data_IF_600556520611
#
_entry.id   IF_600556520611
#
_cell.length_a   1.000
_cell.length_b   1.000
_cell.length_c   1.000
_cell.angle_alpha   90.00
_cell.angle_beta   90.00
_cell.angle_gamma   90.00
#
_symmetry.space_group_name_H-M   'P 1'
#
loop_
_entity.id
_entity.type
_entity.pdbx_description
1 polymer ?
#
# COMPACT_ATOMS: atom_id res chain seq x y z
N UNK A 1 -18.00 7.18 -73.73
CA UNK A 1 -18.81 6.27 -73.11
C UNK A 1 -18.67 5.73 -71.68
N UNK A 2 -18.81 5.94 -70.77
CA UNK A 2 -18.47 6.50 -69.37
C UNK A 2 -18.24 5.18 -68.26
N UNK A 3 -17.46 3.94 -68.22
CA UNK A 3 -17.50 2.70 -67.23
C UNK A 3 -17.84 4.07 -65.50
N UNK A 4 -18.74 3.32 -65.11
CA UNK A 4 -18.82 3.72 -63.61
C UNK A 4 -17.71 2.51 -63.23
N UNK A 5 -16.87 2.62 -62.37
CA UNK A 5 -16.44 1.30 -61.45
C UNK A 5 -16.79 1.77 -59.84
N UNK A 6 -18.02 1.33 -59.57
CA UNK A 6 -18.34 1.04 -57.61
C UNK A 6 -17.29 0.44 -57.03
N UNK A 7 -16.24 1.01 -56.31
CA UNK A 7 -15.83 0.47 -55.24
C UNK A 7 -16.61 0.19 -53.89
N UNK A 8 -16.83 -1.03 -53.48
CA UNK A 8 -17.75 -1.07 -52.16
C UNK A 8 -15.86 -1.43 -51.53
N UNK A 9 -16.06 -0.46 -50.19
CA UNK A 9 -15.72 -0.63 -49.45
C UNK A 9 -16.25 -0.94 -47.84
N UNK A 10 -15.47 -2.52 -47.99
CA UNK A 10 -15.84 -2.97 -46.68
C UNK A 10 -15.28 -2.66 -46.08
N UNK A 11 -15.97 -2.38 -45.03
CA UNK A 11 -15.96 -1.59 -43.59
C UNK A 11 -15.39 -2.70 -42.60
N UNK A 12 -14.40 -3.17 -42.14
CA UNK A 12 -14.28 -4.03 -41.37
C UNK A 12 -14.06 -3.58 -40.08
N UNK A 13 -14.84 -3.95 -39.05
CA UNK A 13 -15.36 -3.05 -37.93
C UNK A 13 -14.54 -4.67 -37.35
N UNK A 14 -13.44 -3.93 -36.56
CA UNK A 14 -12.70 -5.16 -35.95
C UNK A 14 -12.83 -4.36 -34.07
N UNK A 15 -13.61 -5.76 -33.72
CA UNK A 15 -13.91 -5.53 -32.41
C UNK A 15 -12.30 -5.65 -31.62
N UNK A 16 -11.77 -5.10 -31.15
CA UNK A 16 -10.81 -5.09 -30.08
C UNK A 16 -11.46 -5.30 -28.55
N UNK A 17 -11.49 -6.62 -27.96
CA UNK A 17 -11.29 -6.95 -27.05
C UNK A 17 -10.27 -6.67 -26.12
N UNK A 18 -10.58 -5.18 -25.65
CA UNK A 18 -9.69 -4.96 -24.65
C UNK A 18 -9.41 -6.01 -23.75
N UNK A 19 -8.71 -7.25 -23.53
CA UNK A 19 -8.49 -7.54 -22.18
C UNK A 19 -7.80 -6.53 -21.19
N UNK A 20 -8.59 -5.95 -20.23
CA UNK A 20 -8.04 -5.08 -19.74
C UNK A 20 -6.68 -6.39 -18.28
N UNK A 21 -5.95 -6.63 -18.97
CA UNK A 21 -5.18 -7.34 -17.92
C UNK A 21 -4.35 -5.89 -16.91
N UNK A 22 -4.50 -6.41 -15.35
CA UNK A 22 -4.69 -5.56 -14.28
C UNK A 22 -2.73 -5.59 -14.91
N UNK A 23 -2.32 -4.46 -14.78
CA UNK A 23 -0.54 -3.96 -15.24
C UNK A 23 -0.49 -4.14 -13.68
N UNK A 24 0.27 -5.48 -13.21
CA UNK A 24 1.52 -5.00 -11.61
C UNK A 24 1.85 -4.15 -11.99
N UNK A 25 2.11 -3.47 -10.86
CA UNK A 25 3.21 -1.87 -10.58
C UNK A 25 4.72 -3.00 -11.06
N UNK A 26 5.53 -1.88 -11.72
CA UNK A 26 6.95 -2.33 -11.89
C UNK A 26 7.54 -3.31 -10.61
N UNK A 27 8.69 -4.03 -10.75
CA UNK A 27 9.42 -4.10 -9.50
C UNK A 27 10.26 -2.91 -9.03
N UNK A 28 10.43 -2.75 -7.74
CA UNK A 28 11.56 -1.94 -7.47
C UNK A 28 12.17 -2.68 -6.31
N UNK A 29 12.14 -3.45 -5.97
CA UNK A 29 12.81 -3.99 -4.64
C UNK A 29 13.94 -4.18 -4.69
N UNK A 30 14.70 -4.49 -5.78
CA UNK A 30 15.98 -4.48 -5.98
C UNK A 30 16.91 -3.00 -5.82
N UNK A 31 16.31 -2.38 -6.58
CA UNK A 31 16.47 -1.19 -6.72
C UNK A 31 16.38 -0.03 -5.43
N UNK A 32 14.93 -0.73 -4.66
CA UNK A 32 15.47 -0.23 -3.03
C UNK A 32 16.26 -0.83 -2.01
N UNK A 33 16.38 -2.24 -2.46
CA UNK A 33 17.21 -2.72 -1.44
C UNK A 33 18.95 -2.59 -1.69
N UNK A 34 19.49 -2.23 -2.91
CA UNK A 34 20.57 -2.30 -3.55
C UNK A 34 21.05 -0.34 -2.77
N UNK A 35 20.14 0.32 -3.06
CA UNK A 35 20.24 1.75 -2.57
C UNK A 35 20.31 1.74 -0.93
N UNK A 36 19.51 1.23 -0.15
CA UNK A 36 19.57 1.15 1.14
C UNK A 36 20.88 0.77 1.53
N UNK A 37 21.12 -0.81 1.23
CA UNK A 37 22.52 -1.61 1.43
C UNK A 37 24.06 -0.22 0.77
N UNK A 38 23.85 0.71 -0.09
CA UNK A 38 24.85 1.04 -0.16
C UNK A 38 24.97 2.76 0.71
N UNK A 39 23.72 2.80 1.52
CA UNK A 39 23.71 3.75 2.93
C UNK A 39 24.30 3.41 3.58
N UNK A 40 24.77 1.83 3.72
CA UNK A 40 24.50 0.79 5.19
C UNK A 40 23.23 0.86 5.96
N UNK A 41 22.27 0.50 5.39
CA UNK A 41 20.95 0.61 5.92
C UNK A 41 20.55 -1.09 5.92
N UNK A 42 21.71 -2.13 5.65
CA UNK A 42 21.66 -3.33 5.51
C UNK A 42 20.41 -4.25 6.68
N UNK A 43 20.12 -3.51 7.66
CA UNK A 43 19.01 -4.38 8.60
C UNK A 43 17.71 -4.03 8.00
N UNK A 44 17.40 -3.21 6.90
CA UNK A 44 16.42 -3.03 6.37
C UNK A 44 15.94 -4.05 5.20
N UNK A 45 14.89 -4.57 5.49
CA UNK A 45 14.61 -5.19 4.58
C UNK A 45 13.12 -4.60 3.51
N UNK A 46 12.96 -4.97 2.23
CA UNK A 46 12.33 -4.79 1.11
C UNK A 46 11.14 -5.92 0.72
N UNK A 47 9.92 -5.60 0.92
CA UNK A 47 9.14 -6.61 0.18
C UNK A 47 7.87 -5.44 -0.60
N UNK A 48 7.21 -5.92 -1.90
CA UNK A 48 6.66 -5.01 -2.78
C UNK A 48 5.27 -6.05 -2.90
N UNK A 49 4.12 -5.37 -2.59
CA UNK A 49 2.53 -5.94 -3.12
C UNK A 49 2.66 -5.14 -4.64
N UNK A 50 2.94 -5.98 -5.62
CA UNK A 50 2.97 -5.21 -6.99
C UNK A 50 1.59 -5.16 -7.26
N UNK A 51 0.31 -5.92 -6.68
CA UNK A 51 -1.27 -5.58 -7.61
C UNK A 51 -1.66 -4.26 -6.85
N UNK A 52 -0.70 -4.30 -5.54
CA UNK A 52 -1.55 -2.82 -4.65
C UNK A 52 -0.63 -1.38 -5.02
N UNK A 53 0.51 -1.88 -5.49
CA UNK A 53 1.93 -0.81 -5.48
C UNK A 53 2.25 -0.08 -3.99
N UNK A 54 2.29 -1.10 -3.49
CA UNK A 54 3.12 -1.21 -2.14
C UNK A 54 4.71 -1.71 -2.01
N UNK A 55 5.40 -0.96 -0.79
CA UNK A 55 6.57 -1.34 -1.07
C UNK A 55 6.65 -1.17 0.74
N UNK A 56 7.32 -1.96 0.94
CA UNK A 56 6.98 -2.53 2.75
C UNK A 56 8.40 -2.78 3.21
N UNK A 57 8.68 -1.34 3.84
CA UNK A 57 10.17 -1.71 5.03
C UNK A 57 10.29 -2.43 5.88
N UNK A 58 10.85 -3.46 6.41
CA UNK A 58 10.61 -3.58 7.85
C UNK A 58 12.13 -3.83 8.06
N UNK A 59 12.11 -4.60 9.39
CA UNK A 59 12.99 -4.65 10.12
C UNK A 59 13.89 -3.84 11.42
N UNK A 60 15.23 -3.24 11.80
CA UNK A 60 15.07 -2.29 12.78
C UNK A 60 16.51 -1.43 12.73
N UNK A 61 16.41 -0.29 12.48
CA UNK A 61 17.60 0.86 12.74
C UNK A 61 18.08 0.84 14.24
N UNK A 62 19.53 1.35 14.50
CA UNK A 62 19.73 2.03 15.46
C UNK A 62 19.20 3.69 16.14
N UNK A 63 19.12 4.24 14.93
CA UNK A 63 18.20 5.93 15.33
C UNK A 63 17.01 5.81 14.45
N UNK A 64 16.01 7.00 15.07
CA UNK A 64 15.25 7.54 13.71
C UNK A 64 15.77 8.51 12.38
N UNK A 65 16.72 8.76 12.71
CA UNK A 65 18.11 9.50 11.79
C UNK A 65 17.75 8.24 10.29
N UNK A 66 18.24 7.07 11.09
CA UNK A 66 18.16 5.88 10.04
C UNK A 66 16.75 5.52 9.31
N UNK A 67 16.07 5.33 10.03
CA UNK A 67 14.77 5.55 10.21
C UNK A 67 13.95 6.47 8.59
N UNK A 68 14.20 7.37 8.72
CA UNK A 68 13.60 8.52 7.37
C UNK A 68 14.79 8.62 6.46
N UNK A 69 16.03 7.93 6.85
CA UNK A 69 16.96 8.28 5.37
C UNK A 69 16.67 6.87 5.06
N UNK A 70 16.18 5.92 5.44
CA UNK A 70 15.62 4.50 4.58
C UNK A 70 14.09 4.77 4.11
N UNK A 71 13.05 5.86 4.49
CA UNK A 71 12.10 6.02 4.11
C UNK A 71 12.49 7.06 3.20
N UNK A 72 13.34 7.59 2.85
CA UNK A 72 13.88 8.73 2.19
C UNK A 72 14.21 8.27 1.13
N UNK A 73 14.98 7.05 0.85
CA UNK A 73 15.83 6.00 0.07
C UNK A 73 14.70 5.38 -0.89
N UNK A 74 13.70 4.70 -0.13
CA UNK A 74 12.94 4.07 -0.46
C UNK A 74 11.93 4.84 -1.88
N UNK A 75 11.12 6.16 -1.08
CA UNK A 75 10.24 7.20 -1.79
C UNK A 75 11.14 7.56 -3.34
N UNK A 76 12.77 7.60 -2.49
CA UNK A 76 13.40 8.48 -4.28
C UNK A 76 13.28 6.88 -5.55
N UNK A 77 13.56 5.92 -4.78
CA UNK A 77 13.82 4.73 -5.86
C UNK A 77 12.22 3.97 -6.26
N UNK A 78 11.26 3.78 -5.60
CA UNK A 78 10.01 2.93 -5.57
C UNK A 78 9.29 4.05 -6.88
N UNK A 79 9.45 5.38 -7.50
CA UNK A 79 8.38 6.06 -8.15
C UNK A 79 6.92 6.52 -7.52
N UNK A 80 5.71 6.34 -7.73
CA UNK A 80 4.48 6.06 -7.39
C UNK A 80 4.23 5.70 -6.17
N UNK A 81 5.16 4.09 -5.70
CA UNK A 81 4.58 3.66 -5.01
C UNK A 81 4.42 3.93 -3.60
N UNK A 82 2.84 3.44 -2.62
CA UNK A 82 3.23 3.54 -1.50
C UNK A 82 4.20 3.14 -0.36
N UNK A 83 4.53 3.68 0.36
CA UNK A 83 5.53 3.07 1.27
C UNK A 83 5.68 3.37 2.50
N UNK A 84 5.11 1.74 2.92
CA UNK A 84 4.63 1.30 4.57
C UNK A 84 6.16 1.14 5.51
N UNK A 85 6.12 2.13 6.36
CA UNK A 85 7.47 1.84 6.87
C UNK A 85 7.44 2.01 8.55
N UNK A 86 7.06 0.03 8.39
CA UNK A 86 7.45 -0.82 9.76
C UNK A 86 8.84 -0.80 9.67
N UNK A 87 9.72 -0.41 9.93
CA UNK A 87 10.82 0.04 10.60
C UNK A 87 11.11 0.31 11.89
N UNK A 88 11.63 -0.87 13.13
CA UNK A 88 11.83 -0.40 14.50
C UNK A 88 12.63 0.08 14.74
N UNK A 89 13.06 1.10 15.73
CA UNK A 89 13.76 1.74 16.07
C UNK A 89 14.27 0.86 17.25
N UNK A 90 15.42 0.51 17.05
CA UNK A 90 16.59 0.04 18.23
C UNK A 90 17.87 0.07 19.04
N UNK A 91 17.72 1.34 19.85
CA UNK A 91 18.99 1.91 19.94
C UNK A 91 19.83 1.07 20.74
N UNK A 92 21.39 0.41 20.53
CA UNK A 92 22.14 -0.21 21.03
C UNK A 92 22.23 -0.23 22.53
N UNK A 93 22.50 -1.02 23.29
CA UNK A 93 21.92 -1.35 24.76
C UNK A 93 20.44 -1.57 25.44
N UNK A 94 19.32 -1.36 23.97
CA UNK A 94 17.90 -1.39 24.67
C UNK A 94 17.41 -1.27 23.55
N UNK A 95 17.40 -2.42 23.03
CA UNK A 95 16.67 -3.51 21.92
C UNK A 95 15.59 -3.98 22.83
N UNK A 96 15.81 -4.62 23.51
CA UNK A 96 14.89 -5.39 24.47
C UNK A 96 13.76 -4.73 24.74
N UNK A 97 14.02 -3.49 25.86
CA UNK A 97 13.18 -2.45 25.81
C UNK A 97 12.44 -2.06 24.86
N UNK A 98 13.02 -1.04 23.92
CA UNK A 98 12.66 -0.61 22.72
C UNK A 98 11.32 -2.01 22.33
N UNK A 99 11.97 -2.90 21.64
CA UNK A 99 10.97 -4.00 21.25
C UNK A 99 9.45 -4.07 21.84
N UNK A 100 9.55 -4.37 23.40
CA UNK A 100 8.60 -4.56 24.09
C UNK A 100 7.66 -3.28 23.84
N UNK A 101 8.34 -2.16 24.49
CA UNK A 101 7.38 -0.74 23.95
C UNK A 101 6.27 -0.93 22.66
N UNK A 102 7.69 -1.42 21.39
CA UNK A 102 6.27 -1.00 20.68
C UNK A 102 5.79 -1.99 20.77
N UNK A 103 5.64 -3.46 20.98
CA UNK A 103 4.92 -4.17 21.28
C UNK A 103 3.89 -3.86 22.21
N UNK A 104 3.48 -3.66 22.96
CA UNK A 104 2.86 -2.91 23.80
C UNK A 104 1.72 -1.83 23.26
N UNK A 105 2.76 -0.91 22.29
CA UNK A 105 1.58 0.07 21.70
C UNK A 105 0.95 -0.26 20.78
N UNK A 106 1.72 -1.60 19.92
CA UNK A 106 0.78 -2.16 18.63
C UNK A 106 -0.51 -3.10 19.29
N UNK A 107 0.07 -4.06 20.00
CA UNK A 107 -1.35 -4.07 21.00
C UNK A 107 -2.16 -3.01 21.55
N UNK A 108 -2.15 -1.93 21.53
CA UNK A 108 -2.94 -1.03 21.71
C UNK A 108 -3.89 -0.60 20.59
N UNK A 109 -3.41 -0.20 19.69
CA UNK A 109 -3.89 0.18 18.27
C UNK A 109 -4.65 -1.07 17.56
N UNK A 110 -4.11 -2.33 18.19
CA UNK A 110 -5.00 -4.12 17.38
C UNK A 110 -6.47 -3.80 18.37
N UNK A 111 -6.39 -3.45 19.88
CA UNK A 111 -7.55 -3.45 20.63
C UNK A 111 -8.42 -1.87 19.98
N UNK A 112 -8.12 -0.99 19.86
CA UNK A 112 -8.79 0.11 19.35
C UNK A 112 -9.02 0.09 17.88
N UNK A 113 -8.67 -0.25 17.04
CA UNK A 113 -8.83 -0.17 15.85
C UNK A 113 -9.83 -1.73 15.88
N UNK A 114 -9.71 -3.34 16.36
CA UNK A 114 -11.44 -4.20 16.53
C UNK A 114 -12.57 -3.41 16.96
N UNK A 115 -12.32 -2.83 18.02
CA UNK A 115 -13.72 -1.84 18.69
C UNK A 115 -14.11 -0.89 17.59
N UNK A 116 -13.21 0.01 16.97
CA UNK A 116 -13.91 0.83 15.80
C UNK A 116 -14.58 0.24 14.49
N UNK A 117 -13.85 -1.19 14.17
CA UNK A 117 -14.22 -2.15 13.12
C UNK A 117 -15.91 -2.71 13.90
N UNK A 118 -16.10 -2.85 14.96
CA UNK A 118 -17.10 -3.35 15.29
C UNK A 118 -18.16 -3.10 15.69
N UNK A 119 -17.80 -1.25 15.92
CA UNK A 119 -18.92 -0.29 16.32
C UNK A 119 -19.24 0.02 14.63
N UNK A 120 -17.88 0.45 13.77
CA UNK A 120 -18.66 0.54 12.16
C UNK A 120 -19.24 -0.52 11.70
N UNK A 121 -19.89 -1.96 12.11
CA UNK A 121 -20.50 -3.13 11.64
C UNK A 121 -19.17 -3.62 10.51
N UNK A 122 -17.97 -3.17 10.22
CA UNK A 122 -16.52 -3.32 8.83
C UNK A 122 -15.77 -4.45 9.78
N UNK A 123 -16.23 -4.84 10.79
CA UNK A 123 -15.20 -6.27 11.60
C UNK A 123 -15.12 -7.53 10.58
N UNK A 124 -16.05 -7.87 9.24
CA UNK A 124 -16.02 -8.90 8.53
C UNK A 124 -15.80 -8.79 7.00
N UNK A 125 -15.04 -7.22 6.49
CA UNK A 125 -15.17 -6.98 5.90
C UNK A 125 -13.76 -6.12 5.55
N UNK A 126 -13.33 -6.09 6.69
CA UNK A 126 -11.90 -5.27 6.74
C UNK A 126 -10.89 -6.17 7.53
N UNK A 127 -9.82 -6.64 7.47
CA UNK A 127 -9.14 -6.66 8.30
C UNK A 127 -7.79 -6.02 8.16
N UNK A 128 -6.64 -6.36 9.14
CA UNK A 128 -5.89 -5.36 9.16
C UNK A 128 -4.49 -6.12 9.80
N UNK A 129 -3.38 -5.28 9.40
CA UNK A 129 -2.17 -5.56 10.00
C UNK A 129 -1.58 -4.32 11.06
N UNK A 130 -0.82 -4.52 12.13
CA UNK A 130 -0.51 -3.50 12.61
C UNK A 130 1.03 -4.07 13.24
N UNK A 131 1.91 -3.03 12.55
CA UNK A 131 3.36 -2.98 12.56
C UNK A 131 3.96 -2.02 13.22
N UNK A 132 4.96 -1.90 14.27
CA UNK A 132 5.72 -0.53 15.11
C UNK A 132 4.82 1.10 14.39
N UNK A 133 3.34 0.33 14.90
CA UNK A 133 2.37 1.68 14.59
C UNK A 133 1.96 2.32 13.12
N UNK A 134 2.70 1.00 12.41
CA UNK A 134 2.04 1.42 10.53
C UNK A 134 0.19 0.29 10.57
N UNK A 135 -0.60 0.53 10.44
CA UNK A 135 -1.83 0.00 10.12
C UNK A 135 -1.83 0.01 8.68
N UNK A 136 -1.94 -1.54 8.28
CA UNK A 136 -2.30 -1.52 6.89
C UNK A 136 -3.44 -2.44 6.90
N UNK A 137 -4.75 -1.56 6.52
CA UNK A 137 -6.18 -2.07 5.77
C UNK A 137 -6.54 -2.83 4.82
N UNK A 138 -7.23 -3.96 4.84
CA UNK A 138 -7.12 -5.33 3.74
C UNK A 138 -8.81 -5.94 3.66
N UNK A 139 -9.01 -5.67 2.32
CA UNK A 139 -10.04 -6.03 2.13
C UNK A 139 -10.90 -5.47 1.53
N UNK A 140 -12.55 -5.51 1.28
CA UNK A 140 -13.32 -5.24 0.34
C UNK A 140 -14.63 -4.31 1.11
N UNK A 141 -14.44 -3.18 0.54
CA UNK A 141 -15.21 -2.42 0.99
C UNK A 141 -16.82 -1.77 -0.53
N UNK A 142 -17.68 -1.49 0.27
CA UNK A 142 -19.01 -1.37 -1.03
C UNK A 142 -18.57 -0.02 -2.07
N UNK A 143 -17.56 0.93 -1.39
CA UNK A 143 -17.60 2.23 -1.98
C UNK A 143 -16.25 3.05 -1.51
N UNK A 144 -16.17 4.02 -2.34
CA UNK A 144 -14.94 4.86 -2.44
C UNK A 144 -14.89 5.57 -1.18
N UNK A 145 -16.05 5.81 -0.68
CA UNK A 145 -15.97 7.00 0.55
C UNK A 145 -16.30 6.02 1.68
N UNK A 146 -16.99 4.67 1.44
CA UNK A 146 -16.05 3.54 2.82
C UNK A 146 -15.05 3.28 3.07
N UNK A 147 -14.36 3.59 1.74
CA UNK A 147 -12.67 3.02 1.78
C UNK A 147 -11.87 3.80 2.61
N UNK A 148 -12.13 5.65 2.03
CA UNK A 148 -11.73 6.79 2.43
C UNK A 148 -12.80 6.92 4.47
N UNK A 149 -13.30 6.73 4.86
CA UNK A 149 -13.49 6.54 5.85
C UNK A 149 -13.17 5.95 6.85
N UNK A 150 -12.76 4.54 6.36
CA UNK A 150 -11.98 3.30 6.79
C UNK A 150 -10.39 3.69 7.18
N UNK A 151 -9.93 4.57 6.43
CA UNK A 151 -8.75 5.28 6.53
C UNK A 151 -8.78 6.40 7.70
N UNK A 152 -9.37 7.29 7.52
CA UNK A 152 -9.53 8.48 8.13
C UNK A 152 -10.10 7.80 9.61
N UNK A 153 -10.52 6.83 9.97
CA UNK A 153 -11.08 6.51 11.50
C UNK A 153 -9.56 5.58 11.81
N UNK A 154 -9.26 4.67 11.11
CA UNK A 154 -7.98 4.13 11.45
C UNK A 154 -6.80 5.45 12.30
N UNK A 155 -6.77 6.17 11.20
CA UNK A 155 -5.94 7.19 11.42
C UNK A 155 -5.88 7.95 12.85
N UNK A 156 -7.30 7.72 13.49
CA UNK A 156 -7.86 8.73 14.67
C UNK A 156 -7.32 7.75 16.12
N UNK A 157 -6.91 6.22 15.39
CA UNK A 157 -6.27 5.63 16.17
C UNK A 157 -5.24 5.82 17.40
N UNK A 158 -5.03 6.34 18.66
CA UNK A 158 -3.83 6.73 19.09
C UNK A 158 -2.77 5.36 19.24
N UNK A 159 -2.06 6.45 19.20
CA UNK A 159 -0.29 5.55 18.28
C UNK A 159 -0.33 5.52 16.86
N UNK A 160 -1.13 5.51 16.04
CA UNK A 160 -1.10 4.94 14.91
C UNK A 160 -0.35 6.05 14.37
N UNK A 161 0.86 5.73 13.52
CA UNK A 161 1.70 6.25 12.48
C UNK A 161 1.41 6.58 11.61
N UNK A 162 1.31 5.50 11.16
CA UNK A 162 0.76 5.55 9.24
C UNK A 162 -0.20 4.43 9.34
N UNK A 163 -1.05 5.10 8.25
CA UNK A 163 -2.52 3.96 7.48
C UNK A 163 -1.91 3.46 6.36
N UNK A 164 -1.88 2.50 5.76
CA UNK A 164 -1.62 2.49 4.46
C UNK A 164 -3.27 1.53 4.05
N UNK A 165 -3.51 1.94 2.80
CA UNK A 165 -5.33 1.53 2.77
C UNK A 165 -5.18 0.57 1.54
N UNK A 166 -4.74 -0.59 1.26
CA UNK A 166 -5.35 -1.65 0.69
C UNK A 166 -6.60 -2.20 0.59
N UNK A 167 -7.65 -1.72 1.07
CA UNK A 167 -9.10 -1.85 0.43
C UNK A 167 -9.63 -1.47 -0.83
N UNK A 168 -10.41 -2.97 -1.37
CA UNK A 168 -10.48 -2.61 -2.27
C UNK A 168 -12.13 -2.55 -2.74
N UNK A 169 -12.78 -1.65 -3.73
CA UNK A 169 -14.06 -0.98 -3.86
C UNK A 169 -14.37 -2.65 -4.67
N UNK A 170 -15.48 -2.67 -4.17
CA UNK A 170 -16.64 -3.86 -4.64
C UNK A 170 -17.42 -3.12 -5.43
N UNK A 171 -17.57 -3.68 -6.96
CA UNK A 171 -18.63 -3.13 -8.14
C UNK A 171 -18.42 -1.66 -8.14
N UNK A 172 -17.73 -1.84 -8.56
CA UNK A 172 -17.21 -0.16 -9.33
C UNK A 172 -17.63 -0.27 -10.85
N UNK A 173 -19.03 0.25 -10.66
CA UNK A 173 -19.13 0.64 -12.14
C UNK A 173 -18.40 1.68 -12.86
N UNK A 174 -18.49 1.09 -14.55
CA UNK A 174 -17.87 2.09 -15.36
C UNK A 174 -18.67 3.11 -15.50
N UNK A 175 -17.60 4.13 -15.36
CA UNK A 175 -18.27 5.72 -15.15
C UNK A 175 -17.52 6.38 -16.54
N UNK A 176 -18.73 6.77 -17.19
CA UNK A 176 -18.22 7.11 -18.75
C UNK A 176 -18.53 8.68 -18.54
N UNK A 177 -17.53 9.21 -18.48
CA UNK A 177 -17.86 11.10 -19.09
C UNK A 177 -17.76 11.26 -20.82
N UNK A 178 -18.88 12.21 -20.59
CA UNK A 178 -19.11 12.34 -22.01
C UNK A 178 -18.46 13.96 -22.14
#
# INVERSE_FOLDING_TARGET
MKSLNSILIALALAATFACSTETKAPDVTDNVRNALNSAGLNDVRVSQDRDKNVVTLSGNVATEDDKGRAESIAKSQAGNAVIADEIGVRPKGDEGTAKKVDSELDSGIDKNLEAMLVQHKMNRAVHYDVNNGVVTLKGNVPSQGQRNNMEKLAQQVPNVKQVVNELEVKNQRATSTK
#
